data_IF_616866828483
#
_entry.id   IF_616866828483
#
_cell.length_a   1.000
_cell.length_b   1.000
_cell.length_c   1.000
_cell.angle_alpha   90.00
_cell.angle_beta   90.00
_cell.angle_gamma   90.00
#
_symmetry.space_group_name_H-M   'P 1'
#
loop_
_entity.id
_entity.type
_entity.pdbx_description
1 polymer ?
#
# COMPACT_ATOMS: atom_id res chain seq x y z
N UNK A 1 0.15 -4.01 -15.16
CA UNK A 1 -0.17 -2.90 -14.79
C UNK A 1 0.29 -3.54 -13.15
N UNK A 2 1.12 -3.26 -12.37
CA UNK A 2 1.85 -3.51 -11.09
C UNK A 2 1.68 -1.98 -10.45
N UNK A 3 1.00 -1.97 -9.18
CA UNK A 3 1.07 -0.84 -8.21
C UNK A 3 2.02 -1.08 -7.35
N UNK A 4 2.98 0.75 -7.21
CA UNK A 4 3.58 0.47 -6.38
C UNK A 4 3.78 2.09 -5.81
N UNK A 5 4.61 1.77 -4.41
CA UNK A 5 4.79 3.28 -3.88
C UNK A 5 5.32 4.34 -4.34
N UNK A 6 5.04 5.27 -4.77
CA UNK A 6 6.20 6.67 -5.21
C UNK A 6 6.65 6.99 -3.83
N UNK A 7 8.00 6.47 -3.34
CA UNK A 7 8.16 6.98 -2.25
C UNK A 7 8.24 8.29 -1.91
N UNK A 8 9.00 9.07 -3.17
CA UNK A 8 9.01 10.69 -3.00
C UNK A 8 7.84 11.51 -2.36
N UNK A 9 6.39 11.11 -3.03
CA UNK A 9 5.12 11.38 -2.56
C UNK A 9 4.65 11.18 -0.85
N UNK A 10 4.95 9.85 -0.59
CA UNK A 10 5.03 9.40 0.16
C UNK A 10 5.31 10.12 2.22
N UNK A 11 4.63 10.79 2.44
CA UNK A 11 6.05 11.28 3.67
C UNK A 11 6.12 10.52 4.95
N UNK A 12 5.64 9.21 4.72
CA UNK A 12 6.82 8.14 5.50
C UNK A 12 6.41 8.91 7.10
N UNK A 13 4.93 9.49 7.46
CA UNK A 13 5.27 9.88 9.18
C UNK A 13 4.03 9.73 9.42
N UNK A 14 2.74 8.30 9.14
CA UNK A 14 1.78 8.06 9.39
C UNK A 14 1.41 6.55 8.95
N UNK A 15 0.64 5.87 9.41
CA UNK A 15 -0.34 4.41 9.06
C UNK A 15 -0.78 5.04 7.79
N UNK A 16 -0.72 4.39 6.54
CA UNK A 16 -1.60 4.14 5.57
C UNK A 16 -2.40 3.84 5.42
N UNK A 17 -3.32 5.08 5.09
CA UNK A 17 -4.91 4.62 5.52
C UNK A 17 -5.42 3.31 3.99
N UNK A 18 -5.03 3.15 3.19
CA UNK A 18 -4.93 2.40 2.28
C UNK A 18 -4.56 1.03 2.63
N UNK A 19 -4.00 0.89 3.54
CA UNK A 19 -3.90 -0.67 4.51
C UNK A 19 -4.80 -1.10 4.74
N UNK A 20 -6.01 -0.04 5.49
CA UNK A 20 -7.15 -0.85 5.64
C UNK A 20 -8.47 -0.66 4.53
N UNK A 21 -8.05 0.15 3.41
CA UNK A 21 -8.79 -0.18 2.25
C UNK A 21 -8.62 -1.41 1.41
N UNK A 22 -7.70 -2.02 1.61
CA UNK A 22 -7.37 -2.93 0.69
C UNK A 22 -7.95 -4.18 0.82
N UNK A 23 -8.38 -4.66 0.49
CA UNK A 23 -9.63 -6.30 0.58
C UNK A 23 -9.26 -7.14 0.52
N UNK A 24 -7.77 -7.33 -0.35
CA UNK A 24 -7.24 -8.41 -0.13
C UNK A 24 -5.61 -8.64 0.85
N UNK A 25 -5.76 -7.58 1.92
CA UNK A 25 -4.39 -7.62 2.70
C UNK A 25 -3.40 -7.29 2.10
N UNK A 26 -3.31 -6.78 0.57
CA UNK A 26 -2.35 -6.88 -0.12
C UNK A 26 -0.71 -5.72 0.69
N UNK A 27 -1.79 -4.69 0.91
CA UNK A 27 -0.86 -3.72 1.43
C UNK A 27 -0.05 -3.91 2.74
N UNK A 28 0.99 -3.84 2.87
CA UNK A 28 1.77 -3.72 4.23
C UNK A 28 2.80 -2.54 4.57
N UNK A 29 2.90 -1.93 5.85
CA UNK A 29 3.31 -0.96 5.88
C UNK A 29 4.34 -1.43 7.78
N UNK A 30 5.32 -1.07 7.71
CA UNK A 30 6.48 -1.08 8.63
C UNK A 30 6.50 -0.06 9.69
N UNK A 31 5.70 0.10 10.69
CA UNK A 31 6.46 1.39 11.30
C UNK A 31 5.54 2.69 10.37
N UNK A 32 6.27 3.63 10.20
CA UNK A 32 5.66 5.08 9.33
C UNK A 32 6.15 4.57 7.95
N UNK A 33 7.21 4.08 7.68
CA UNK A 33 7.39 3.59 6.51
C UNK A 33 6.86 3.74 4.99
N UNK A 34 6.77 4.29 4.15
CA UNK A 34 6.36 3.84 2.79
C UNK A 34 5.56 2.16 2.88
N UNK A 35 4.43 2.06 2.35
CA UNK A 35 3.89 0.59 2.48
C UNK A 35 4.69 -0.07 1.38
N UNK A 36 4.43 -1.11 1.27
CA UNK A 36 5.02 -2.47 0.42
C UNK A 36 3.42 -3.13 -0.24
N UNK A 37 3.41 -3.32 -1.62
CA UNK A 37 2.64 -4.00 -2.22
C UNK A 37 2.86 -5.23 -2.12
N UNK A 38 2.21 -6.24 -1.75
CA UNK A 38 2.31 -7.36 -2.12
C UNK A 38 1.79 -8.36 -3.17
N UNK A 39 2.39 -8.38 -4.75
CA UNK A 39 1.69 -8.12 -5.57
C UNK A 39 1.28 -9.80 -6.38
N UNK A 40 1.63 -10.97 -5.15
CA UNK A 40 0.78 -12.15 -5.57
C UNK A 40 -0.59 -12.02 -4.63
N UNK A 41 -0.57 -11.17 -3.47
CA UNK A 41 -2.18 -11.15 -2.67
C UNK A 41 -3.04 -9.63 -3.90
N UNK A 42 -2.25 -9.00 -4.49
CA UNK A 42 -3.21 -7.67 -5.43
C UNK A 42 -4.12 -8.34 -6.19
N UNK A 43 -5.13 -8.42 -5.92
CA UNK A 43 -6.16 -8.47 -6.88
C UNK A 43 -6.74 -7.46 -8.00
N UNK A 44 -5.84 -6.80 -7.69
CA UNK A 44 -6.30 -5.63 -8.81
C UNK A 44 -7.70 -5.05 -8.71
N UNK A 45 -8.16 -4.34 -7.57
CA UNK A 45 -9.40 -3.89 -7.08
C UNK A 45 -9.94 -2.82 -7.39
N UNK A 46 -8.58 -1.98 -7.42
CA UNK A 46 -8.65 0.19 -8.43
C UNK A 46 -9.46 0.83 -7.05
N UNK A 47 -9.24 0.07 -6.03
CA UNK A 47 -10.13 0.82 -4.56
C UNK A 47 -8.55 1.77 -3.85
N UNK A 48 -8.72 2.92 -3.86
CA UNK A 48 -8.06 3.88 -2.99
C UNK A 48 -8.46 4.04 -1.51
#
# INVERSE_FOLDING_TARGET
MQITVEKTRCPQNHACPAIKVCPAGAINQKGYNAPVIDQDKCIKCKKL
#
